data_IF_302493160364
#
_entry.id   IF_302493160364
#
_cell.length_a   1.000
_cell.length_b   1.000
_cell.length_c   1.000
_cell.angle_alpha   90.00
_cell.angle_beta   90.00
_cell.angle_gamma   90.00
#
_symmetry.space_group_name_H-M   'P 1'
#
loop_
_entity.id
_entity.type
_entity.pdbx_description
1 polymer ?
#
# COMPACT_ATOMS: atom_id res chain seq x y z
N UNK A 1 18.03 -25.36 -20.86
CA UNK A 1 17.04 -25.78 -20.32
C UNK A 1 17.66 -25.73 -18.39
N UNK A 2 17.88 -24.44 -17.89
CA UNK A 2 18.10 -24.20 -16.80
C UNK A 2 16.99 -24.59 -15.83
N UNK A 3 17.42 -26.10 -15.38
CA UNK A 3 16.60 -26.63 -14.05
C UNK A 3 16.91 -25.78 -13.09
N UNK A 4 16.23 -25.11 -11.77
CA UNK A 4 16.37 -25.11 -10.63
C UNK A 4 17.41 -25.97 -9.91
N UNK A 5 18.66 -25.52 -8.81
CA UNK A 5 18.93 -26.21 -8.09
C UNK A 5 18.26 -26.69 -6.81
N UNK A 6 17.81 -27.80 -6.40
CA UNK A 6 16.94 -28.70 -5.38
C UNK A 6 17.70 -28.75 -4.70
N UNK A 7 18.59 -27.44 -3.81
CA UNK A 7 19.42 -28.02 -2.86
C UNK A 7 18.69 -27.78 -1.50
N UNK A 8 18.87 -28.78 0.04
CA UNK A 8 18.04 -28.38 1.09
C UNK A 8 19.42 -28.02 2.05
N UNK A 9 18.30 -27.00 2.28
CA UNK A 9 19.60 -25.71 3.36
C UNK A 9 19.26 -26.05 4.91
N UNK A 10 20.43 -26.60 5.35
CA UNK A 10 20.39 -26.58 7.42
C UNK A 10 20.46 -25.50 7.99
N UNK A 11 19.88 -24.84 8.86
CA UNK A 11 20.34 -23.97 9.90
C UNK A 11 20.39 -24.11 11.14
N UNK A 12 21.34 -24.33 12.15
CA UNK A 12 21.35 -24.92 13.26
C UNK A 12 21.25 -26.41 13.61
N UNK A 13 21.56 -27.18 12.17
CA UNK A 13 21.01 -28.34 12.45
C UNK A 13 19.38 -28.95 11.97
N UNK A 14 18.75 -28.02 11.70
CA UNK A 14 17.28 -27.71 11.27
C UNK A 14 17.42 -27.82 9.61
N UNK A 15 16.53 -28.93 8.98
CA UNK A 15 16.37 -28.30 7.77
C UNK A 15 15.45 -27.18 7.13
N UNK A 16 15.84 -26.82 6.29
CA UNK A 16 14.55 -25.48 5.42
C UNK A 16 13.48 -26.04 4.90
N UNK A 17 12.47 -25.62 5.23
CA UNK A 17 11.82 -25.84 4.09
C UNK A 17 11.12 -24.69 2.83
N UNK A 18 11.37 -25.39 1.75
CA UNK A 18 11.35 -24.82 0.49
C UNK A 18 9.83 -24.27 0.30
N UNK A 19 9.60 -22.74 0.40
CA UNK A 19 8.45 -22.09 0.68
C UNK A 19 8.35 -21.36 -0.89
N UNK A 20 7.06 -21.50 -1.75
CA UNK A 20 7.03 -20.56 -2.81
C UNK A 20 6.37 -18.99 -2.23
N UNK A 21 5.97 -18.67 -1.06
CA UNK A 21 5.83 -17.48 -0.65
C UNK A 21 6.50 -17.70 0.91
N UNK A 22 7.08 -16.32 0.88
CA UNK A 22 7.67 -15.91 2.39
C UNK A 22 7.62 -14.56 2.95
N UNK A 23 6.74 -14.03 4.49
CA UNK A 23 6.84 -13.54 4.33
C UNK A 23 7.76 -12.77 5.42
N UNK A 24 8.38 -11.73 4.94
CA UNK A 24 9.63 -10.61 5.88
C UNK A 24 8.94 -9.46 6.38
N UNK A 25 9.13 -9.47 7.36
CA UNK A 25 9.15 -7.54 7.91
C UNK A 25 8.12 -7.47 7.67
N UNK A 26 6.38 -8.29 7.50
CA UNK A 26 5.29 -7.78 6.99
C UNK A 26 5.19 -7.66 5.01
N UNK A 27 6.33 -8.05 4.21
CA UNK A 27 6.30 -7.73 3.02
C UNK A 27 6.12 -9.34 2.58
N UNK A 28 5.27 -9.68 1.62
CA UNK A 28 5.97 -11.18 0.74
C UNK A 28 6.53 -10.87 -0.27
N UNK A 29 7.16 -12.14 -0.14
CA UNK A 29 8.41 -12.19 -1.05
C UNK A 29 7.83 -13.27 -1.59
N UNK A 30 7.91 -13.78 -3.07
CA UNK A 30 7.46 -14.85 -3.80
C UNK A 30 9.21 -15.12 -4.72
N UNK A 31 9.33 -16.39 -4.99
CA UNK A 31 10.40 -16.83 -5.84
C UNK A 31 10.42 -16.15 -6.95
N UNK A 32 9.63 -15.78 -7.49
CA UNK A 32 9.44 -14.38 -9.00
C UNK A 32 10.39 -12.97 -8.51
N UNK A 33 10.23 -12.84 -7.14
CA UNK A 33 10.69 -11.99 -6.96
C UNK A 33 8.80 -10.79 -7.17
N UNK A 34 7.51 -11.09 -7.71
CA UNK A 34 7.21 -10.25 -8.11
C UNK A 34 6.04 -9.93 -6.73
N UNK A 35 5.94 -8.69 -6.28
CA UNK A 35 5.45 -7.95 -5.83
C UNK A 35 3.87 -7.66 -5.71
N UNK A 36 3.37 -8.40 -7.45
CA UNK A 36 1.70 -8.65 -7.45
C UNK A 36 0.77 -8.75 -6.36
N UNK A 37 1.16 -10.00 -6.03
CA UNK A 37 -0.31 -10.57 -4.94
C UNK A 37 0.22 -9.70 -3.58
N UNK A 38 1.41 -9.52 -3.12
CA UNK A 38 1.25 -8.36 -1.58
C UNK A 38 0.90 -7.31 -2.57
N UNK A 39 0.83 -6.37 -3.30
CA UNK A 39 0.03 -5.27 -3.63
C UNK A 39 -0.84 -5.48 -3.72
N UNK A 40 -2.21 -6.44 -4.05
CA UNK A 40 -2.94 -6.98 -4.19
C UNK A 40 -3.92 -6.82 -2.55
N UNK A 41 -2.85 -7.66 -1.89
CA UNK A 41 -3.87 -8.15 -0.34
C UNK A 41 -3.38 -6.82 0.31
N UNK A 42 -2.49 -6.11 -0.22
CA UNK A 42 -2.08 -5.03 0.62
C UNK A 42 -3.71 -3.79 0.51
N UNK A 43 -4.06 -3.57 -0.90
CA UNK A 43 -4.77 -2.68 -1.71
C UNK A 43 -6.48 -3.30 -1.09
N UNK A 44 -6.33 -4.74 -0.92
CA UNK A 44 -7.72 -5.65 -0.05
C UNK A 44 -7.37 -4.95 1.41
N UNK A 45 -6.57 -4.54 1.65
CA UNK A 45 -6.74 -4.28 3.56
C UNK A 45 -7.21 -3.07 3.27
N UNK A 46 -6.63 -2.38 2.54
CA UNK A 46 -6.94 -0.98 2.88
C UNK A 46 -8.17 -0.09 2.79
N UNK A 47 -8.65 -1.61 1.56
CA UNK A 47 -9.57 -0.58 0.99
C UNK A 47 -10.88 -1.44 2.47
N UNK A 48 -11.21 -2.85 3.23
CA UNK A 48 -11.42 -2.64 4.26
C UNK A 48 -11.41 -1.91 5.59
N UNK A 49 -10.14 -1.07 5.59
CA UNK A 49 -9.66 -0.11 6.55
C UNK A 49 -10.72 0.89 6.35
N UNK A 50 -10.47 1.34 5.14
CA UNK A 50 -11.30 2.72 4.07
C UNK A 50 -12.62 2.41 4.81
N UNK A 51 -13.01 0.70 4.55
CA UNK A 51 -14.80 0.88 4.54
C UNK A 51 -15.35 0.92 6.11
N UNK A 52 -14.28 0.53 7.18
CA UNK A 52 -14.57 0.72 8.40
C UNK A 52 -14.56 1.57 8.64
N UNK A 53 -13.49 2.83 8.33
CA UNK A 53 -13.42 4.05 8.52
C UNK A 53 -14.87 5.02 8.31
N UNK A 54 -15.64 4.75 7.07
CA UNK A 54 -16.27 4.90 6.61
C UNK A 54 -17.90 4.85 7.28
N UNK A 55 -17.76 4.27 7.73
CA UNK A 55 -19.19 3.30 8.19
C UNK A 55 -19.28 3.75 10.16
N UNK A 56 -17.68 3.69 10.97
CA UNK A 56 -17.88 4.11 12.49
C UNK A 56 -18.01 5.60 12.78
N UNK A 57 -17.84 6.25 11.28
CA UNK A 57 -17.62 8.23 11.32
C UNK A 57 -18.68 8.71 10.42
N UNK A 58 -19.09 9.53 11.49
CA UNK A 58 -20.55 10.17 11.18
C UNK A 58 -20.16 10.75 9.39
N UNK A 59 -20.55 10.87 8.50
CA UNK A 59 -20.44 11.69 7.16
C UNK A 59 -20.13 13.30 7.76
N UNK A 60 -20.58 13.60 8.55
CA UNK A 60 -20.69 15.40 9.07
C UNK A 60 -19.44 14.84 9.87
N UNK A 61 -18.57 14.37 10.06
CA UNK A 61 -17.60 14.59 10.90
C UNK A 61 -16.56 15.53 10.36
N UNK A 62 -15.79 16.06 11.70
CA UNK A 62 -14.46 16.94 10.68
C UNK A 62 -13.84 16.62 10.07
N UNK A 63 -13.86 17.26 8.66
CA UNK A 63 -12.48 16.83 7.70
C UNK A 63 -11.05 16.65 8.12
N UNK A 64 -10.59 17.10 9.16
CA UNK A 64 -9.32 16.74 10.37
C UNK A 64 -9.48 15.59 10.85
N UNK A 65 -10.43 15.03 11.12
CA UNK A 65 -10.81 13.86 11.90
C UNK A 65 -10.97 12.31 10.74
N UNK A 66 -11.74 12.72 9.73
CA UNK A 66 -11.37 12.13 8.61
C UNK A 66 -10.03 11.82 8.25
N UNK A 67 -9.13 13.04 8.12
CA UNK A 67 -8.00 12.98 7.24
C UNK A 67 -7.02 12.11 8.48
N UNK A 68 -7.22 12.30 9.46
CA UNK A 68 -6.18 11.60 10.58
C UNK A 68 -6.42 10.33 10.19
N UNK A 69 -7.41 10.11 10.58
CA UNK A 69 -7.88 8.37 10.66
C UNK A 69 -7.30 7.73 9.35
N UNK A 70 -7.48 8.37 7.52
CA UNK A 70 -7.07 7.69 6.88
C UNK A 70 -5.20 8.01 6.55
N UNK A 71 -4.97 8.63 7.06
CA UNK A 71 -3.62 8.54 7.31
C UNK A 71 -3.09 7.69 8.13
N UNK A 72 -3.32 7.71 9.59
CA UNK A 72 -2.88 6.88 10.49
C UNK A 72 -2.84 5.30 9.89
N UNK A 73 -4.50 5.20 9.71
CA UNK A 73 -4.65 3.40 9.59
C UNK A 73 -4.89 2.93 7.92
N UNK A 74 -4.69 3.81 6.92
CA UNK A 74 -5.11 3.34 5.50
C UNK A 74 -3.42 3.60 4.51
N UNK A 75 -3.74 5.19 4.72
CA UNK A 75 -1.88 5.47 4.14
C UNK A 75 -0.52 5.42 4.62
N UNK A 76 -0.29 5.00 5.79
CA UNK A 76 0.84 4.44 6.45
C UNK A 76 0.78 2.80 5.50
N UNK A 77 -0.30 1.72 5.89
CA UNK A 77 0.06 0.41 5.23
C UNK A 77 0.30 0.60 3.87
N UNK A 78 0.29 1.63 2.96
CA UNK A 78 -0.33 1.38 1.70
C UNK A 78 1.64 2.54 1.03
N UNK A 79 2.12 3.12 2.09
CA UNK A 79 3.32 3.00 2.20
C UNK A 79 4.50 2.54 2.84
N UNK A 80 4.10 1.82 3.73
CA UNK A 80 5.07 0.51 4.27
C UNK A 80 6.24 0.10 2.92
N UNK A 81 7.14 0.06 3.37
CA UNK A 81 8.19 -0.36 2.64
C UNK A 81 7.93 -0.66 1.60
N UNK A 82 7.60 1.01 1.00
CA UNK A 82 7.29 1.30 -0.43
C UNK A 82 8.83 1.13 -1.34
N UNK A 83 9.93 0.97 -0.92
CA UNK A 83 11.29 1.12 -1.53
C UNK A 83 11.86 -0.53 -1.82
N UNK A 84 10.75 -1.50 -1.19
CA UNK A 84 11.02 -3.05 -1.63
C UNK A 84 9.75 -3.26 -2.83
N UNK A 85 8.80 -2.67 -2.23
CA UNK A 85 7.81 -3.32 -3.32
C UNK A 85 7.34 -2.74 -4.97
N UNK A 86 7.17 -1.25 -4.32
CA UNK A 86 7.06 -0.55 -5.21
C UNK A 86 6.52 -0.75 -6.78
N UNK A 87 5.79 -0.78 -7.40
CA UNK A 87 5.51 -1.35 -8.60
C UNK A 87 5.58 -0.47 -9.41
N UNK A 88 5.99 -1.37 -10.24
CA UNK A 88 6.54 -0.62 -11.94
C UNK A 88 5.47 -0.19 -13.05
N UNK A 89 4.89 -1.43 -12.85
CA UNK A 89 3.68 -1.27 -13.56
C UNK A 89 2.29 -0.44 -13.24
N UNK A 90 2.22 0.53 -14.46
CA UNK A 90 1.49 1.82 -14.53
C UNK A 90 0.16 1.44 -13.98
N UNK A 91 -0.31 0.07 -14.36
CA UNK A 91 -1.46 0.00 -13.54
C UNK A 91 -2.26 -0.82 -12.24
N UNK A 92 -0.87 -1.06 -12.23
CA UNK A 92 -0.80 -1.11 -10.28
C UNK A 92 -0.37 -0.06 -9.33
N UNK A 93 0.08 0.58 -9.86
CA UNK A 93 0.02 2.42 -9.64
C UNK A 93 -1.24 2.67 -9.49
N UNK A 94 -1.75 3.25 -10.63
CA UNK A 94 -3.01 3.63 -10.93
C UNK A 94 -4.61 2.55 -9.44
N UNK A 95 -3.76 1.75 -9.31
CA UNK A 95 -4.71 0.60 -8.48
C UNK A 95 -4.53 1.10 -7.11
N UNK A 96 -3.09 1.58 -6.92
CA UNK A 96 -2.85 2.12 -4.84
C UNK A 96 -3.49 3.28 -5.12
N UNK A 97 -3.24 4.05 -6.17
CA UNK A 97 -3.91 5.42 -5.82
C UNK A 97 -5.27 5.95 -5.83
N UNK A 98 -6.05 4.68 -6.46
CA UNK A 98 -7.38 4.86 -6.28
C UNK A 98 -7.91 4.62 -4.76
N UNK A 99 -7.33 4.58 -3.91
CA UNK A 99 -7.66 3.59 -2.86
C UNK A 99 -7.53 5.35 -1.65
N UNK A 100 -6.56 6.04 -2.05
CA UNK A 100 -6.15 7.26 -1.49
C UNK A 100 -7.23 8.70 -2.06
N UNK A 101 -7.70 8.28 -3.51
CA UNK A 101 -8.60 8.74 -3.96
C UNK A 101 -10.40 8.67 -3.71
N UNK A 102 -10.37 7.09 -3.61
CA UNK A 102 -11.28 6.99 -3.09
C UNK A 102 -12.09 7.69 -1.48
N UNK A 103 -10.83 7.47 -0.82
CA UNK A 103 -10.78 7.68 0.84
C UNK A 103 -11.14 9.66 0.42
N UNK A 104 -10.34 10.43 0.00
CA UNK A 104 -9.87 11.96 -0.24
C UNK A 104 -11.23 12.65 -0.46
N UNK A 105 -11.84 11.67 -1.59
CA UNK A 105 -13.23 12.19 -1.93
C UNK A 105 -15.03 12.10 -0.56
N UNK A 106 -14.43 10.69 0.06
CA UNK A 106 -15.23 11.33 1.43
C UNK A 106 -14.82 11.88 2.41
N UNK A 107 -13.67 12.18 2.92
CA UNK A 107 -13.03 13.10 3.99
C UNK A 107 -13.63 14.75 3.25
N UNK A 108 -13.51 15.05 2.08
CA UNK A 108 -14.05 16.45 1.91
C UNK A 108 -15.37 16.17 1.06
N UNK A 109 -16.20 15.30 1.04
CA UNK A 109 -17.64 15.26 1.26
C UNK A 109 -17.73 16.01 -0.57
N UNK A 110 -16.87 16.39 -1.65
CA UNK A 110 -16.91 16.94 -2.35
C UNK A 110 -16.57 16.23 -3.57
N UNK A 111 -17.25 16.05 -4.95
CA UNK A 111 -17.11 15.57 -5.46
C UNK A 111 -16.75 16.51 -7.15
N UNK A 112 -16.68 17.70 -6.91
CA UNK A 112 -16.13 18.51 -8.28
C UNK A 112 -15.08 18.93 -8.33
N UNK A 113 -13.93 18.69 -7.09
CA UNK A 113 -12.47 19.10 -7.50
C UNK A 113 -12.37 18.00 -8.23
N UNK A 114 -11.26 18.39 -8.89
CA UNK A 114 -9.74 17.44 -9.05
C UNK A 114 -9.26 16.33 -8.02
N UNK A 115 -8.22 14.91 -8.65
CA UNK A 115 -7.85 14.62 -7.27
C UNK A 115 -6.73 15.10 -6.83
N UNK A 116 -5.61 16.16 -7.54
CA UNK A 116 -5.32 17.04 -7.09
C UNK A 116 -5.27 18.54 -6.29
N UNK A 117 -6.87 18.84 -6.66
CA UNK A 117 -6.74 20.15 -5.80
C UNK A 117 -7.59 19.67 -4.68
N UNK A 118 -8.10 18.71 -4.46
CA UNK A 118 -8.15 17.61 -3.24
C UNK A 118 -7.00 17.27 -2.29
N UNK A 119 -6.31 17.32 -2.87
CA UNK A 119 -4.71 17.05 -2.42
C UNK A 119 -4.23 18.46 -1.41
N UNK A 120 -4.09 19.10 -2.33
CA UNK A 120 -3.64 20.39 -2.09
C UNK A 120 -4.37 21.09 -0.94
N UNK A 121 -6.00 20.98 -0.81
CA UNK A 121 -6.58 21.46 0.22
C UNK A 121 -6.32 20.59 1.16
N UNK A 122 -6.33 19.01 1.46
CA UNK A 122 -5.87 18.30 2.69
C UNK A 122 -4.42 18.69 3.03
N UNK A 123 -3.74 19.10 2.29
CA UNK A 123 -2.22 18.73 2.45
C UNK A 123 -1.41 17.90 2.36
N UNK A 124 -2.39 16.69 1.06
CA UNK A 124 -1.91 15.57 1.31
C UNK A 124 -1.10 15.20 -0.03
N UNK A 125 0.14 14.44 0.35
CA UNK A 125 0.35 14.30 -1.56
C UNK A 125 0.06 12.88 -1.93
N UNK A 126 -0.10 13.14 -3.02
CA UNK A 126 -0.11 11.94 -3.84
C UNK A 126 0.47 10.48 -3.69
N UNK A 127 -0.01 9.44 -3.76
CA UNK A 127 1.00 8.26 -3.14
C UNK A 127 2.29 7.66 -3.72
N UNK A 128 1.89 8.16 -5.05
CA UNK A 128 2.98 8.10 -6.42
C UNK A 128 4.14 8.76 -5.98
N UNK A 129 4.07 10.31 -5.81
CA UNK A 129 5.16 11.24 -5.12
C UNK A 129 5.67 11.06 -3.53
N UNK A 130 4.68 10.49 -2.92
CA UNK A 130 4.93 10.08 -1.40
C UNK A 130 6.38 8.76 -1.73
N UNK A 131 5.68 8.02 -2.52
CA UNK A 131 6.92 6.71 -3.16
C UNK A 131 7.99 7.46 -3.70
N UNK A 132 7.92 8.28 -4.46
CA UNK A 132 8.99 8.81 -5.12
C UNK A 132 10.42 9.56 -4.53
N UNK A 133 9.51 9.84 -3.64
CA UNK A 133 10.47 10.93 -2.23
C UNK A 133 10.77 10.11 -1.44
N UNK A 134 10.02 9.19 -1.06
CA UNK A 134 10.59 8.11 -0.06
C UNK A 134 12.12 7.46 -0.87
N UNK A 135 11.67 7.16 -2.15
CA UNK A 135 12.91 6.51 -3.16
C UNK A 135 14.04 7.32 -2.99
N UNK A 136 14.34 8.84 -3.49
CA UNK A 136 14.96 9.60 -3.36
C UNK A 136 15.76 9.93 -2.12
N UNK A 137 14.72 9.60 -0.84
CA UNK A 137 15.10 9.85 0.57
C UNK A 137 16.52 8.62 0.90
N UNK A 138 16.27 7.70 0.68
CA UNK A 138 16.88 6.39 1.02
C UNK A 138 18.53 6.87 0.39
N UNK A 139 18.55 7.33 -0.70
CA UNK A 139 19.33 7.14 -1.87
C UNK A 139 20.47 8.31 -1.17
#
# INVERSE_FOLDING_TARGET
>A
SHAPIHFYYAMNRVNLDHVNVFKDLGVFIDQTLSFSTYIESTILKCNKMCSIVKRTIAFNAPVNVKSYLFISLCRSHLAFASLVWSPHLKSKVKQIESVQQSMIRFILNNADLSYIERCQFLDILPLLFKREITDLLFL
#
